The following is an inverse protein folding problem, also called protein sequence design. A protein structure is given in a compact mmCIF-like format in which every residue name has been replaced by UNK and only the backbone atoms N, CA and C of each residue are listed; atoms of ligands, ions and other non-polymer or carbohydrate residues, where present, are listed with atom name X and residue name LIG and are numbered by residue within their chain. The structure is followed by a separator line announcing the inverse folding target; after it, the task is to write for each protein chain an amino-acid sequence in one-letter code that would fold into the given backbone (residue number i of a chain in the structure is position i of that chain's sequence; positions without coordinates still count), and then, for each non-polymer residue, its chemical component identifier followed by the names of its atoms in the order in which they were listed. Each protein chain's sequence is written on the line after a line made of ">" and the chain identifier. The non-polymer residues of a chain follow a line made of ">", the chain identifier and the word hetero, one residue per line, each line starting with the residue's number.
data_IF_524369833556
#
_entry.id   IF_524369833556
#
_cell.length_a   1.000
_cell.length_b   1.000
_cell.length_c   1.000
_cell.angle_alpha   90.00
_cell.angle_beta   90.00
_cell.angle_gamma   90.00
#
_symmetry.space_group_name_H-M   'P 1'
#
loop_
_entity.id
_entity.type
_entity.pdbx_description
1 polymer ?
#
# COMPACT_ATOMS: atom_id res chain seq x y z
N UNK A 1 -14.47 -2.10 7.74
CA UNK A 1 -15.18 -3.64 8.95
C UNK A 1 -13.69 -4.57 8.97
N UNK A 2 -12.94 -5.13 8.29
CA UNK A 2 -11.93 -5.80 8.11
C UNK A 2 -10.81 -5.19 9.08
N UNK A 3 -9.92 -4.13 8.49
CA UNK A 3 -9.39 -3.08 8.89
C UNK A 3 -9.14 -2.94 10.46
N UNK A 4 -10.32 -2.90 11.48
CA UNK A 4 -10.55 -2.76 12.44
C UNK A 4 -10.52 -3.57 13.59
N UNK A 5 -10.72 -5.11 13.06
CA UNK A 5 -10.46 -6.35 13.94
C UNK A 5 -9.13 -6.52 13.73
N UNK A 6 -8.65 -6.45 12.60
CA UNK A 6 -7.34 -7.13 12.25
C UNK A 6 -6.00 -6.42 12.37
N UNK A 7 -6.42 -5.26 12.23
CA UNK A 7 -5.26 -4.47 12.26
C UNK A 7 -5.35 -3.85 13.94
N UNK A 8 -6.32 -2.96 14.07
CA UNK A 8 -6.29 -2.87 15.55
C UNK A 8 -6.29 -3.89 16.63
N UNK A 9 -6.38 -5.20 16.58
CA UNK A 9 -6.09 -6.32 17.26
C UNK A 9 -7.47 -6.24 18.21
N UNK A 10 -9.26 -5.33 18.05
CA UNK A 10 -9.78 -5.07 19.11
C UNK A 10 -10.22 -6.92 18.65
N UNK A 11 -10.78 -7.28 20.10
CA UNK A 11 -11.09 -8.86 20.73
C UNK A 11 -12.44 -8.79 19.57
N UNK A 12 -13.10 -9.69 19.22
CA UNK A 12 -14.18 -9.96 18.69
C UNK A 12 -14.90 -10.45 19.67
N UNK A 13 -15.99 -9.15 19.50
CA UNK A 13 -17.14 -9.30 20.40
C UNK A 13 -18.69 -9.49 19.92
N UNK A 14 -19.67 -9.74 19.79
CA UNK A 14 -20.63 -9.70 18.78
C UNK A 14 -21.49 -8.32 18.98
N UNK A 15 -21.02 -7.62 19.87
CA UNK A 15 -21.72 -6.17 20.46
C UNK A 15 -20.88 -5.20 19.38
N UNK A 16 -19.27 -5.50 19.45
CA UNK A 16 -18.36 -4.86 18.70
C UNK A 16 -18.47 -5.11 16.92
N UNK A 17 -19.05 -5.93 16.56
CA UNK A 17 -19.28 -6.72 15.46
C UNK A 17 -20.17 -5.83 14.79
N UNK A 18 -21.73 -6.33 15.98
CA UNK A 18 -22.86 -5.21 15.28
C UNK A 18 -22.52 -3.72 15.02
N UNK A 19 -21.74 -3.10 16.44
CA UNK A 19 -21.70 -1.69 16.05
C UNK A 19 -20.59 -1.21 15.07
N UNK A 20 -19.80 -1.91 14.44
CA UNK A 20 -18.96 -1.78 13.52
C UNK A 20 -19.35 -2.00 12.24
N UNK A 21 -20.58 -2.87 12.22
CA UNK A 21 -21.17 -3.43 11.59
C UNK A 21 -21.99 -1.66 10.87
N UNK A 22 -23.13 -1.53 11.79
CA UNK A 22 -23.99 -0.63 11.60
C UNK A 22 -23.21 0.74 11.59
N UNK A 23 -22.59 1.12 12.01
CA UNK A 23 -21.12 2.37 11.67
C UNK A 23 -21.00 2.61 10.31
N UNK A 24 -20.53 1.42 10.00
CA UNK A 24 -19.66 1.22 8.40
C UNK A 24 -21.26 1.43 7.63
N UNK A 25 -21.94 0.68 7.82
CA UNK A 25 -23.20 0.58 7.42
C UNK A 25 -24.08 1.90 6.77
N UNK A 26 -24.05 2.31 7.91
CA UNK A 26 -24.65 3.68 8.25
C UNK A 26 -23.83 4.76 7.11
N UNK A 27 -22.84 4.84 7.26
CA UNK A 27 -21.35 5.58 7.13
C UNK A 27 -21.86 5.98 5.53
N UNK A 28 -21.87 4.38 4.50
CA UNK A 28 -21.57 4.03 3.22
C UNK A 28 -22.82 4.26 2.67
N UNK A 29 -23.66 4.58 3.56
CA UNK A 29 -25.78 4.71 2.78
C UNK A 29 -25.50 5.66 2.90
N UNK A 30 -25.08 6.81 3.93
CA UNK A 30 -25.10 8.54 3.89
C UNK A 30 -23.93 8.80 2.97
N UNK A 31 -22.64 8.56 2.61
CA UNK A 31 -21.96 8.53 1.30
C UNK A 31 -22.40 8.52 0.29
N UNK A 32 -23.30 7.73 -0.06
CA UNK A 32 -23.82 7.40 -1.37
C UNK A 32 -25.21 8.16 -1.64
N UNK A 33 -25.41 8.88 -0.73
CA UNK A 33 -26.69 9.87 -0.82
C UNK A 33 -26.22 11.62 -1.43
N UNK A 34 -24.89 11.52 -1.13
CA UNK A 34 -23.89 12.81 -1.58
C UNK A 34 -23.66 12.59 -2.85
N UNK A 35 -22.55 11.24 -2.74
CA UNK A 35 -21.24 11.06 -3.44
C UNK A 35 -21.96 10.00 -4.68
N UNK A 36 -21.82 9.97 -5.99
CA UNK A 36 -21.82 9.11 -6.88
C UNK A 36 -21.16 7.76 -6.72
N UNK A 37 -21.43 6.57 -6.69
CA UNK A 37 -21.16 5.36 -6.11
C UNK A 37 -20.33 4.89 -7.25
N UNK A 38 -18.75 5.48 -7.12
CA UNK A 38 -17.73 4.70 -8.47
C UNK A 38 -16.52 5.09 -7.76
N UNK A 39 -15.65 3.43 -7.87
CA UNK A 39 -14.70 3.25 -7.41
C UNK A 39 -13.71 4.56 -7.38
N UNK A 40 -13.06 4.31 -6.40
CA UNK A 40 -11.72 5.22 -6.42
C UNK A 40 -11.00 5.08 -7.11
N UNK A 41 -10.72 4.35 -8.14
CA UNK A 41 -9.58 3.68 -9.27
C UNK A 41 -10.59 3.57 -10.75
N UNK A 42 -10.13 4.15 -11.80
CA UNK A 42 -10.65 3.23 -12.89
C UNK A 42 -10.40 1.89 -13.33
N UNK A 43 -10.20 0.86 -13.32
CA UNK A 43 -9.68 -0.70 -13.85
C UNK A 43 -10.22 -0.65 -14.69
N UNK A 44 -9.73 -1.14 -15.94
CA UNK A 44 -10.21 -2.02 -17.03
C UNK A 44 -10.37 -3.24 -16.59
N UNK A 45 -11.60 -3.41 -17.37
CA UNK A 45 -12.31 -4.75 -16.88
C UNK A 45 -10.92 -5.88 -16.92
N UNK A 46 -10.52 -6.82 -16.38
CA UNK A 46 -9.91 -7.53 -16.20
C UNK A 46 -10.33 -8.97 -16.16
N UNK A 47 -9.59 -9.76 -17.52
CA UNK A 47 -10.04 -11.30 -17.38
C UNK A 47 -8.79 -11.89 -16.48
N UNK A 48 -9.42 -12.62 -15.41
CA UNK A 48 -8.66 -13.12 -14.54
C UNK A 48 -8.00 -14.54 -15.16
N UNK A 49 -6.34 -15.11 -15.51
CA UNK A 49 -6.41 -16.47 -15.81
C UNK A 49 -5.70 -17.21 -14.92
N UNK A 50 -5.34 -18.67 -14.95
CA UNK A 50 -4.38 -19.45 -13.81
C UNK A 50 -2.61 -18.66 -14.35
N UNK A 51 -2.83 -17.99 -15.27
CA UNK A 51 -1.46 -17.77 -15.65
C UNK A 51 -0.94 -16.83 -14.85
N UNK A 52 -1.27 -16.03 -14.09
CA UNK A 52 -1.20 -15.24 -12.71
C UNK A 52 -0.87 -15.93 -11.88
N UNK A 53 -1.07 -16.81 -11.43
CA UNK A 53 -0.94 -17.80 -10.31
C UNK A 53 0.50 -17.90 -10.12
N UNK A 54 0.82 -18.16 -11.77
CA UNK A 54 2.35 -18.63 -11.99
C UNK A 54 3.41 -17.27 -11.31
N UNK A 55 2.56 -16.13 -11.92
CA UNK A 55 3.68 -15.07 -11.92
C UNK A 55 3.79 -14.23 -9.88
N UNK A 56 2.61 -14.74 -9.41
CA UNK A 56 2.64 -14.54 -7.71
C UNK A 56 4.03 -14.48 -7.14
N UNK A 57 4.83 -16.09 -7.31
CA UNK A 57 5.64 -16.09 -6.51
C UNK A 57 7.40 -15.76 -6.72
N UNK A 58 7.14 -14.54 -8.45
CA UNK A 58 8.01 -14.21 -8.79
C UNK A 58 7.88 -12.79 -8.24
N UNK A 59 6.77 -12.11 -8.39
CA UNK A 59 6.59 -10.72 -7.69
C UNK A 59 6.32 -10.65 -6.74
N UNK A 60 6.23 -11.59 -5.89
CA UNK A 60 6.62 -11.76 -4.13
C UNK A 60 7.89 -11.42 -3.87
N UNK A 61 8.68 -12.17 -4.52
CA UNK A 61 10.44 -12.27 -4.12
C UNK A 61 10.86 -11.18 -4.37
N UNK A 62 10.54 -10.32 -5.52
CA UNK A 62 10.46 -8.97 -5.94
C UNK A 62 9.85 -7.98 -4.99
N UNK A 63 8.84 -7.97 -5.10
CA UNK A 63 8.05 -6.62 -4.02
C UNK A 63 7.87 -6.91 -3.22
N UNK A 64 7.80 -8.35 -2.07
CA UNK A 64 7.77 -8.33 -0.58
C UNK A 64 9.04 -7.89 0.29
N UNK A 65 10.45 -7.94 0.04
CA UNK A 65 11.59 -7.23 0.56
C UNK A 65 11.13 -6.10 0.32
N UNK A 66 10.75 -4.90 -0.75
CA UNK A 66 10.89 -3.68 -1.09
C UNK A 66 9.84 -2.88 0.10
N UNK A 67 8.39 -4.12 0.07
CA UNK A 67 7.37 -3.62 1.30
C UNK A 67 7.93 -3.47 2.70
N UNK A 68 8.41 -4.61 3.07
CA UNK A 68 9.32 -4.84 4.12
C UNK A 68 9.93 -3.97 4.60
N UNK A 69 10.66 -3.17 3.82
CA UNK A 69 11.73 -2.32 3.93
C UNK A 69 11.05 -1.16 4.16
N UNK A 70 10.36 -0.79 2.99
CA UNK A 70 9.00 0.49 3.51
C UNK A 70 8.29 0.48 4.69
N UNK A 71 7.72 -0.62 4.96
CA UNK A 71 6.84 -0.84 6.48
C UNK A 71 8.14 -0.57 7.24
N UNK A 72 9.33 -1.23 7.85
CA UNK A 72 9.90 -1.20 8.67
C UNK A 72 10.53 0.53 8.62
N UNK A 73 10.77 0.93 7.79
CA UNK A 73 11.43 2.23 7.48
C UNK A 73 10.21 2.96 7.92
N UNK A 74 9.08 3.21 7.47
CA UNK A 74 7.90 4.15 8.09
C UNK A 74 7.48 3.74 9.19
N UNK A 75 7.62 2.96 9.98
CA UNK A 75 7.81 2.06 11.72
C UNK A 75 8.44 3.11 12.39
N UNK A 76 9.79 3.01 11.90
CA UNK A 76 10.81 3.48 12.79
C UNK A 76 11.28 5.04 12.52
N UNK A 77 10.18 5.63 11.48
CA UNK A 77 10.83 7.33 11.42
C UNK A 77 9.26 7.56 12.00
N UNK A 78 8.20 6.96 11.47
CA UNK A 78 6.78 7.35 12.71
C UNK A 78 7.07 6.96 14.12
N UNK A 79 7.54 6.39 14.39
CA UNK A 79 8.35 6.64 15.93
C UNK A 79 9.22 7.90 16.72
N UNK A 80 10.11 8.14 15.60
CA UNK A 80 11.19 8.99 15.84
C UNK A 80 10.81 10.44 15.08
N UNK A 81 9.62 10.63 15.02
CA UNK A 81 9.13 11.82 14.63
C UNK A 81 9.14 12.76 14.87
N UNK A 82 9.38 13.97 14.57
CA UNK A 82 9.28 15.61 15.74
C UNK A 82 8.18 15.59 16.15
N UNK A 83 8.06 15.64 17.38
CA UNK A 83 6.91 15.88 18.06
C UNK A 83 6.79 17.79 18.70
N UNK A 84 7.85 18.18 18.79
CA UNK A 84 8.39 19.91 19.69
C UNK A 84 7.73 20.57 18.95
N UNK A 85 8.06 21.86 19.08
CA UNK A 85 7.35 22.62 18.84
C UNK A 85 8.44 23.26 17.38
N UNK A 86 9.39 22.43 17.17
CA UNK A 86 10.17 22.43 16.02
C UNK A 86 9.11 21.60 14.28
N UNK A 87 8.40 20.95 14.95
CA UNK A 87 7.19 20.84 13.86
C UNK A 87 6.84 21.78 12.89
N UNK A 88 6.27 23.19 13.81
CA UNK A 88 6.14 24.24 13.53
C UNK A 88 6.66 24.46 12.12
N UNK A 89 7.95 23.95 11.79
CA UNK A 89 8.95 24.62 11.17
C UNK A 89 9.44 23.46 10.34
N UNK A 90 9.48 22.18 10.80
CA UNK A 90 10.02 20.88 9.63
C UNK A 90 8.64 20.42 8.90
N UNK A 91 7.76 20.62 9.32
CA UNK A 91 6.36 20.02 8.49
C UNK A 91 6.24 21.25 7.47
N UNK A 92 6.63 22.83 7.31
CA UNK A 92 6.30 23.57 6.20
C UNK A 92 7.31 23.68 5.16
N UNK A 93 8.33 23.34 5.84
CA UNK A 93 9.91 23.30 5.12
C UNK A 93 9.16 21.16 4.05
N UNK A 94 9.26 21.02 4.78
CA UNK A 94 8.95 19.35 4.09
C UNK A 94 7.75 19.25 3.09
N UNK A 95 6.89 20.36 3.19
CA UNK A 95 5.63 20.64 2.29
C UNK A 95 5.78 21.60 1.54
N UNK A 96 6.67 22.65 1.78
CA UNK A 96 7.46 23.18 0.58
C UNK A 96 8.52 22.67 -0.43
N UNK A 97 9.03 21.71 0.28
CA UNK A 97 10.20 20.68 -0.72
C UNK A 97 9.24 19.57 -1.55
N UNK A 98 7.98 19.06 -1.17
CA UNK A 98 6.97 18.16 -1.89
C UNK A 98 6.14 19.36 -3.06
N UNK A 99 5.72 20.38 -2.27
CA UNK A 99 5.59 21.58 -3.44
C UNK A 99 6.50 21.64 -4.85
N UNK A 100 7.86 22.05 -4.59
CA UNK A 100 8.81 22.02 -5.61
C UNK A 100 9.03 20.64 -5.98
N UNK A 101 8.93 19.48 -5.53
CA UNK A 101 8.91 18.19 -6.49
C UNK A 101 7.41 18.13 -7.01
N UNK A 102 6.55 18.55 -6.65
CA UNK A 102 5.56 18.63 -7.48
C UNK A 102 5.05 19.24 -8.74
N UNK A 103 5.82 20.40 -8.85
CA UNK A 103 5.96 20.94 -9.73
C UNK A 103 6.16 20.46 -11.33
N UNK A 104 7.12 19.43 -10.75
CA UNK A 104 7.87 18.54 -11.99
C UNK A 104 6.79 17.52 -11.76
N UNK A 105 6.51 16.86 -10.65
CA UNK A 105 6.37 15.36 -10.82
C UNK A 105 4.43 15.68 -9.96
N UNK A 106 3.39 16.53 -10.71
CA UNK A 106 2.41 16.78 -9.84
C UNK A 106 1.17 15.17 -9.56
N UNK A 107 2.08 14.34 -10.10
CA UNK A 107 1.74 12.81 -9.41
C UNK A 107 2.19 12.67 -8.37
N UNK A 108 3.05 13.13 -7.47
CA UNK A 108 3.56 12.86 -6.47
C UNK A 108 2.46 13.44 -5.17
N UNK A 109 1.82 14.67 -5.36
CA UNK A 109 0.40 15.23 -4.22
C UNK A 109 -0.63 14.16 -4.27
N UNK A 110 -0.59 14.93 -2.93
CA UNK A 110 -2.04 13.97 -2.40
C UNK A 110 -0.99 12.37 -1.54
N UNK A 111 -2.28 11.56 -1.57
CA UNK A 111 -2.29 10.29 -0.86
C UNK A 111 -1.62 9.08 -1.91
N UNK A 112 -1.57 9.38 -2.93
CA UNK A 112 -1.31 8.19 -4.25
C UNK A 112 -2.03 7.93 -5.08
N UNK A 113 -3.02 8.47 -5.27
CA UNK A 113 -4.01 8.28 -6.08
C UNK A 113 -3.82 8.41 -7.74
N UNK A 114 -3.45 9.63 -7.89
CA UNK A 114 -3.05 10.12 -9.16
C UNK A 114 -1.61 9.02 -9.69
N UNK A 115 -0.61 8.88 -8.84
CA UNK A 115 0.11 7.90 -9.29
C UNK A 115 0.04 6.82 -9.61
N UNK A 116 -1.17 6.01 -9.06
CA UNK A 116 -1.72 4.76 -9.20
C UNK A 116 -2.38 4.82 -10.10
N UNK A 117 -3.35 5.52 -10.32
CA UNK A 117 -3.95 5.78 -11.94
C UNK A 117 -3.12 5.93 -13.07
N UNK A 118 -1.89 6.62 -12.88
CA UNK A 118 -1.13 6.99 -13.97
C UNK A 118 -0.03 6.00 -14.57
N UNK A 119 0.20 4.66 -13.45
CA UNK A 119 0.80 3.66 -13.63
C UNK A 119 -0.41 2.92 -14.77
N UNK A 120 -1.61 2.69 -14.22
CA UNK A 120 -2.57 2.40 -14.67
C UNK A 120 -3.04 2.40 -16.06
N UNK A 121 -2.33 3.73 -16.82
CA UNK A 121 -2.54 4.70 -17.88
C UNK A 121 -1.45 4.48 -18.81
N UNK A 122 -0.35 3.15 -18.28
CA UNK A 122 0.11 2.98 -19.19
C UNK A 122 1.57 4.08 -19.31
N UNK A 123 2.02 3.89 -18.37
CA UNK A 123 3.25 5.60 -17.97
C UNK A 123 5.10 4.46 -18.53
N UNK A 124 5.85 5.62 -19.10
CA UNK A 124 6.98 5.03 -19.16
C UNK A 124 7.66 4.63 -17.84
N UNK A 125 8.89 3.43 -18.12
CA UNK A 125 9.27 2.69 -17.20
C UNK A 125 10.27 3.82 -16.21
N UNK A 126 10.88 4.93 -16.99
CA UNK A 126 11.87 5.82 -16.43
C UNK A 126 11.16 6.46 -15.18
N UNK A 127 9.50 6.82 -15.51
CA UNK A 127 8.31 7.56 -15.03
C UNK A 127 8.44 6.76 -13.89
N UNK A 128 7.54 5.76 -13.74
CA UNK A 128 7.39 4.67 -12.67
C UNK A 128 8.26 4.35 -11.98
N UNK A 129 9.70 4.38 -12.20
CA UNK A 129 10.73 3.76 -11.18
C UNK A 129 10.79 5.45 -10.58
N UNK A 130 11.08 6.47 -11.41
CA UNK A 130 11.38 7.53 -10.85
C UNK A 130 9.90 7.96 -9.20
N UNK A 131 8.67 7.92 -9.93
CA UNK A 131 8.24 8.27 -8.99
C UNK A 131 7.52 7.38 -7.88
N UNK A 132 8.11 5.95 -7.85
CA UNK A 132 8.79 4.83 -6.80
C UNK A 132 9.52 5.33 -6.16
N UNK A 133 10.39 5.74 -6.10
CA UNK A 133 11.22 6.02 -5.55
C UNK A 133 11.09 7.51 -4.78
N UNK A 134 10.37 8.31 -5.04
CA UNK A 134 10.27 9.85 -4.52
C UNK A 134 9.05 9.74 -3.82
N UNK A 135 7.94 8.82 -4.10
CA UNK A 135 7.01 8.38 -3.36
C UNK A 135 7.33 7.95 -2.19
N UNK A 136 8.10 7.42 -1.80
CA UNK A 136 8.54 6.43 -1.07
C UNK A 136 9.41 7.48 -0.19
N UNK A 137 10.18 8.27 -0.52
CA UNK A 137 10.88 9.64 0.19
C UNK A 137 9.95 10.69 0.72
N UNK A 138 8.82 10.96 -0.02
CA UNK A 138 8.17 11.84 -0.03
C UNK A 138 7.46 11.16 1.66
N UNK A 139 7.09 10.56 1.57
CA UNK A 139 6.20 10.01 3.08
C UNK A 139 7.21 9.64 3.59
N UNK A 140 8.20 8.92 3.88
CA UNK A 140 9.01 9.03 5.17
C UNK A 140 9.68 10.36 5.44
N UNK A 141 9.98 11.28 4.53
CA UNK A 141 10.21 12.80 5.25
C UNK A 141 9.19 13.19 5.69
N UNK A 142 7.52 13.16 5.23
CA UNK A 142 6.69 14.21 5.84
C UNK A 142 6.13 13.07 7.34
N UNK A 143 6.23 11.66 7.18
CA UNK A 143 6.11 11.37 8.79
C UNK A 143 7.20 11.48 9.37
N UNK A 144 8.71 11.29 9.30
CA UNK A 144 9.93 12.21 9.94
C UNK A 144 9.57 14.11 10.65
N UNK A 145 8.78 14.71 9.47
CA UNK A 145 8.83 16.31 9.81
C UNK A 145 7.80 16.49 10.91
N UNK A 146 6.57 15.36 11.45
CA UNK A 146 5.91 15.36 12.04
C UNK A 146 4.55 15.35 12.04
N UNK A 147 4.37 14.66 10.46
CA UNK A 147 3.31 14.48 9.97
C UNK A 147 2.71 13.37 11.09
N UNK A 148 1.31 13.37 11.39
CA UNK A 148 0.50 12.34 11.26
C UNK A 148 -0.83 11.90 10.41
N UNK A 149 0.12 10.49 9.53
CA UNK A 149 -0.85 10.04 8.66
C UNK A 149 -0.88 8.68 8.83
N UNK A 150 -1.67 8.01 8.01
CA UNK A 150 -1.27 6.65 7.68
C UNK A 150 -0.57 6.51 6.21
N UNK A 151 0.06 5.07 6.34
CA UNK A 151 0.62 4.80 5.00
C UNK A 151 0.12 3.74 3.96
N UNK A 152 -1.26 3.76 4.26
CA UNK A 152 -2.19 2.99 3.52
C UNK A 152 -2.29 3.03 1.92
N UNK A 153 -2.75 4.28 1.91
CA UNK A 153 -3.23 4.34 0.21
C UNK A 153 -1.46 4.42 -0.50
N UNK A 154 -0.32 5.81 0.20
CA UNK A 154 0.85 5.53 -0.42
C UNK A 154 1.78 4.34 -0.66
N UNK A 155 1.13 2.75 0.22
CA UNK A 155 1.44 1.37 0.35
C UNK A 155 0.87 0.98 -1.25
N UNK A 156 -0.45 1.14 -1.24
CA UNK A 156 -0.93 0.86 -2.24
C UNK A 156 -0.78 1.48 -3.23
N UNK A 157 -0.45 2.41 -3.74
CA UNK A 157 0.41 2.65 -5.24
C UNK A 157 2.16 2.29 -5.42
N UNK A 158 2.33 2.66 -4.15
CA UNK A 158 3.85 2.04 -4.25
C UNK A 158 3.86 0.28 -4.77
N UNK A 159 2.75 -0.38 -4.59
CA UNK A 159 2.59 -1.42 -4.93
C UNK A 159 2.22 -1.83 -6.31
N UNK A 160 1.79 -0.58 -6.66
CA UNK A 160 1.07 -0.55 -8.47
C UNK A 160 2.48 -0.39 -8.81
N UNK A 161 2.97 0.78 -8.78
CA UNK A 161 4.33 0.97 -9.58
C UNK A 161 5.43 -0.13 -9.33
N UNK A 162 5.46 -0.66 -8.22
CA UNK A 162 6.38 -1.91 -7.73
C UNK A 162 6.28 -3.11 -8.90
N UNK A 163 4.97 -3.57 -8.77
CA UNK A 163 4.45 -4.41 -9.91
C UNK A 163 4.54 -4.07 -11.38
N UNK A 164 4.52 -2.47 -12.05
CA UNK A 164 4.65 -2.13 -13.10
C UNK A 164 6.05 -2.00 -13.22
N UNK A 165 7.16 -1.89 -12.29
CA UNK A 165 8.73 -2.23 -12.46
C UNK A 165 8.46 -3.40 -12.85
N UNK A 166 8.53 -4.41 -11.66
CA UNK A 166 8.46 -5.65 -12.42
C UNK A 166 7.98 -6.58 -13.67
N UNK A 167 6.63 -6.37 -14.14
CA UNK A 167 5.95 -6.31 -15.66
C UNK A 167 7.07 -5.66 -16.24
N UNK A 168 7.83 -4.81 -16.40
CA UNK A 168 8.50 -3.98 -17.53
C UNK A 168 9.71 -5.34 -17.57
N UNK A 169 10.89 -5.51 -16.61
CA UNK A 169 11.36 -6.17 -16.41
C UNK A 169 11.48 -7.66 -16.99
N UNK A 170 10.32 -8.32 -16.89
CA UNK A 170 9.65 -9.25 -17.68
C UNK A 170 9.33 -8.95 -19.41
N UNK A 171 9.51 -8.26 -19.65
CA UNK A 171 9.55 -7.67 -20.66
C UNK A 171 7.73 -7.65 -21.49
N UNK A 172 7.01 -7.69 -20.21
CA UNK A 172 5.44 -7.94 -20.72
C UNK A 172 4.82 -6.97 -20.33
N UNK A 173 3.78 -6.38 -20.95
CA UNK A 173 2.57 -5.31 -20.84
C UNK A 173 1.99 -4.75 -19.02
N UNK A 174 1.97 -3.79 -18.91
CA UNK A 174 1.33 -3.68 -17.69
C UNK A 174 0.15 -4.02 -17.48
N UNK A 175 -0.28 -4.80 -17.42
CA UNK A 175 -1.25 -5.92 -17.02
C UNK A 175 -1.85 -5.62 -15.71
N UNK A 176 -3.24 -4.90 -15.89
CA UNK A 176 -3.91 -4.55 -14.69
C UNK A 176 -3.48 -5.43 -13.54
N UNK A 177 -4.27 -6.65 -13.91
CA UNK A 177 -4.05 -7.77 -13.07
C UNK A 177 -2.93 -7.68 -11.89
N UNK A 178 -1.73 -7.69 -12.26
CA UNK A 178 -0.25 -7.76 -11.86
C UNK A 178 -0.34 -6.34 -11.55
N UNK A 179 -0.56 -5.28 -11.38
CA UNK A 179 -1.10 -4.11 -10.57
C UNK A 179 -1.75 -4.13 -9.70
N UNK A 180 -2.38 -4.76 -9.61
CA UNK A 180 -3.76 -4.97 -8.57
C UNK A 180 -2.52 -6.19 -7.34
N UNK A 181 -2.27 -7.25 -8.02
CA UNK A 181 -1.36 -8.16 -7.04
C UNK A 181 -0.56 -7.59 -6.39
N UNK A 182 0.21 -6.57 -7.00
CA UNK A 182 1.57 -5.96 -6.16
C UNK A 182 0.94 -5.24 -5.30
N UNK A 183 0.06 -4.37 -5.48
CA UNK A 183 -1.10 -3.41 -4.21
C UNK A 183 -1.38 -4.01 -3.36
N UNK A 184 -2.14 -5.28 -3.19
CA UNK A 184 -2.25 -6.32 -2.35
C UNK A 184 -1.11 -6.70 -1.58
N UNK A 185 0.21 -7.10 -2.31
CA UNK A 185 1.26 -7.61 -1.00
C UNK A 185 1.86 -6.41 -0.62
N UNK A 186 2.17 -5.47 -1.61
CA UNK A 186 2.73 -3.86 -0.68
C UNK A 186 1.85 -3.57 0.62
N UNK A 187 0.56 -3.76 0.64
CA UNK A 187 -0.05 -3.22 1.40
C UNK A 187 -0.30 -4.31 2.69
N UNK A 188 -0.15 -6.11 2.19
CA UNK A 188 -0.65 -7.06 3.22
C UNK A 188 0.81 -7.10 4.30
N UNK A 189 2.00 -6.55 3.82
CA UNK A 189 3.48 -6.44 3.78
C UNK A 189 3.09 -4.87 5.02
N UNK A 190 2.81 -4.26 4.28
CA UNK A 190 3.09 -3.00 5.68
C UNK A 190 1.99 -2.86 6.75
N UNK A 191 0.72 -3.31 6.32
CA UNK A 191 0.03 -3.26 7.28
C UNK A 191 0.48 -4.12 8.38
N UNK A 192 0.57 -5.21 7.99
CA UNK A 192 0.53 -6.92 8.67
C UNK A 192 -1.06 -7.63 8.76
N UNK A 193 -1.69 -7.30 8.02
CA UNK A 193 -3.13 -7.80 7.68
C UNK A 193 -3.58 -8.21 6.34
N UNK A 194 -3.22 -9.24 6.03
CA UNK A 194 -3.48 -9.49 4.77
C UNK A 194 -4.99 -9.45 4.46
N UNK A 195 -5.97 -9.93 5.14
CA UNK A 195 -7.43 -10.07 5.17
C UNK A 195 -7.90 -8.42 4.58
N UNK A 196 -7.68 -7.60 5.39
CA UNK A 196 -7.65 -6.15 5.26
C UNK A 196 -6.97 -5.33 4.27
N UNK A 197 -6.15 -6.01 3.85
CA UNK A 197 -5.18 -5.36 2.26
C UNK A 197 -6.66 -6.07 1.26
N UNK A 198 -6.71 -7.00 1.05
CA UNK A 198 -7.80 -7.91 0.20
C UNK A 198 -9.01 -7.07 0.19
N UNK A 199 -9.36 -6.56 1.17
CA UNK A 199 -10.53 -6.30 1.17
C UNK A 199 -10.39 -4.47 0.95
N UNK A 200 -9.74 -4.09 1.41
CA UNK A 200 -9.36 -2.50 0.44
C UNK A 200 -8.85 -2.62 -0.41
N UNK A 201 -8.04 -3.19 -0.90
CA UNK A 201 -7.99 -3.39 -2.66
C UNK A 201 -9.28 -3.77 -3.69
N UNK A 202 -10.00 -4.62 -2.86
CA UNK A 202 -11.38 -4.86 -3.98
C UNK A 202 -12.55 -3.41 -3.88
N UNK A 203 -12.09 -2.90 -2.21
CA UNK A 203 -12.87 -1.54 -2.36
C UNK A 203 -12.66 -0.48 -2.87
N UNK A 204 -11.35 -0.24 -2.94
CA UNK A 204 -10.67 0.88 -4.04
C UNK A 204 -10.75 1.09 -5.30
N UNK A 205 -10.81 -0.46 -5.93
CA UNK A 205 -11.17 -0.88 -7.53
C UNK A 205 -12.57 -1.39 -8.20
N UNK A 206 -13.26 -1.67 -7.02
CA UNK A 206 -14.71 -2.37 -7.39
C UNK A 206 -14.49 -3.39 -7.93
N UNK A 207 -13.43 -4.21 -7.50
CA UNK A 207 -13.31 -5.63 -8.76
C UNK A 207 -14.55 -6.77 -7.97
N UNK A 208 -14.67 -7.73 -9.04
CA UNK A 208 -15.69 -8.50 -8.89
C UNK A 208 -15.39 -9.54 -7.99
N UNK A 209 -16.61 -10.38 -7.79
CA UNK A 209 -15.73 -11.54 -6.11
C UNK A 209 -14.47 -12.77 -7.40
N UNK A 210 -14.81 -12.94 -8.33
CA UNK A 210 -13.83 -13.34 -9.16
C UNK A 210 -12.11 -13.06 -8.77
N UNK A 211 -11.91 -11.43 -8.30
CA UNK A 211 -10.55 -11.76 -7.69
C UNK A 211 -9.80 -11.73 -6.45
N UNK A 212 -10.89 -12.41 -5.98
CA UNK A 212 -10.54 -12.48 -4.39
C UNK A 212 -9.46 -13.51 -4.28
N UNK A 213 -9.46 -15.21 -4.90
CA UNK A 213 -8.93 -15.92 -4.64
C UNK A 213 -7.76 -15.42 -4.78
N UNK A 214 -7.07 -14.65 -5.69
CA UNK A 214 -5.83 -14.08 -6.48
C UNK A 214 -5.19 -13.44 -5.70
N UNK A 215 -6.01 -12.46 -4.83
CA UNK A 215 -5.66 -10.86 -3.64
C UNK A 215 -5.36 -11.67 -2.52
N UNK A 216 -6.47 -12.68 -2.20
CA UNK A 216 -5.91 -13.83 -0.98
C UNK A 216 -4.64 -14.63 -0.55
N UNK A 217 -4.73 -15.20 -1.74
CA UNK A 217 -3.16 -15.79 -2.00
C UNK A 217 -2.12 -15.35 -2.00
N UNK A 218 -2.49 -13.92 -2.80
CA UNK A 218 -1.00 -13.23 -2.13
C UNK A 218 -0.54 -12.84 -1.91
N UNK A 219 -2.11 -11.99 -0.91
CA UNK A 219 -1.63 -11.20 0.16
C UNK A 219 -0.86 -12.25 1.26
N UNK A 220 -1.73 -13.32 1.37
CA UNK A 220 -1.33 -14.09 2.96
C UNK A 220 -0.01 -15.02 2.50
N UNK A 221 0.63 -15.13 1.28
CA UNK A 221 1.81 -15.50 1.07
C UNK A 221 2.85 -14.48 1.35
N UNK A 222 2.67 -13.19 0.62
CA UNK A 222 3.48 -11.89 0.89
C UNK A 222 3.58 -11.81 2.59
N UNK A 223 2.69 -12.15 3.58
CA UNK A 223 3.01 -11.87 4.71
C UNK A 223 3.49 -12.69 5.34
N UNK A 224 3.38 -14.27 4.97
CA UNK A 224 4.10 -14.77 4.95
C UNK A 224 5.65 -14.91 4.94
N UNK A 225 6.02 -14.63 4.04
CA UNK A 225 7.23 -14.37 3.35
C UNK A 225 7.97 -12.67 4.26
N UNK A 226 6.90 -12.23 4.39
CA UNK A 226 7.41 -10.68 5.31
C UNK A 226 7.79 -11.53 6.94
N UNK A 227 7.24 -12.33 7.44
CA UNK A 227 7.32 -12.97 8.39
C UNK A 227 8.60 -13.53 8.37
N UNK A 228 8.97 -14.64 7.43
CA UNK A 228 10.46 -14.90 7.33
C UNK A 228 11.33 -14.05 7.30
N UNK A 229 11.39 -12.78 6.62
CA UNK A 229 12.07 -12.07 6.72
C UNK A 229 12.53 -10.98 7.99
N UNK A 230 11.36 -10.97 8.99
CA UNK A 230 11.64 -10.58 10.22
C UNK A 230 12.55 -11.47 11.33
N UNK A 231 12.06 -12.81 11.17
CA UNK A 231 12.84 -13.85 11.65
C UNK A 231 14.18 -13.72 11.62
N UNK A 232 14.25 -13.78 10.00
CA UNK A 232 15.84 -13.58 9.49
C UNK A 232 16.85 -12.53 9.85
N UNK A 233 15.92 -11.38 10.33
CA UNK A 233 16.85 -10.18 10.54
C UNK A 233 16.58 -10.10 12.36
N UNK A 234 15.80 -10.54 13.29
CA UNK A 234 15.79 -10.77 14.43
C UNK A 234 17.27 -11.71 14.73
N UNK A 235 17.59 -12.69 14.06
CA UNK A 235 18.72 -13.34 14.08
C UNK A 235 19.87 -12.61 13.99
N UNK A 236 19.92 -12.20 12.68
CA UNK A 236 21.41 -11.68 12.57
C UNK A 236 21.25 -10.28 13.71
N UNK A 237 20.46 -9.46 14.36
CA UNK A 237 20.80 -8.49 15.46
C UNK A 237 20.97 -9.29 16.54
N UNK A 238 20.56 -10.68 17.16
CA UNK A 238 21.19 -11.37 18.33
C UNK A 238 22.59 -12.04 17.97
N UNK A 239 23.04 -12.21 16.73
CA UNK A 239 24.52 -12.72 16.54
C UNK A 239 25.42 -11.73 16.78
N UNK A 240 24.58 -10.07 16.17
CA UNK A 240 25.89 -9.41 16.45
C UNK A 240 26.02 -8.44 17.60
N UNK A 241 24.79 -9.18 18.83
CA UNK A 241 25.57 -8.86 20.61
C UNK A 241 26.00 -9.85 20.64
N UNK A 242 26.07 -10.92 20.64
CA UNK A 242 27.19 -11.68 20.74
C UNK A 242 28.10 -12.04 21.28
N UNK A 243 28.76 -11.16 19.63
CA UNK A 243 30.45 -10.70 19.15
C UNK A 243 30.78 -8.83 19.63
#
# INVERSE_FOLDING_TARGET
>A
MLYVFETLGIALSIKRFVLVGLTTYVSTYTAGLVISDHALYKIPAIAWSLKEMWIIPLLLLFLTPLAWLFGGLSKEVSSNRIKDKRVLLTLPTAFLFLAGLASYFPHLLGNGRMMAQEVLNGSNGKTVFLLFILKALVVLITLWAGAYGGTLTPSFSLGMAGAALFGMILGGDNQPSILLLGSVCFLSVTLRAPLSATGLVVGFTGLTLESLPYLLVTAYAAYGFAKILDASWQNVKTSKKCS
#
